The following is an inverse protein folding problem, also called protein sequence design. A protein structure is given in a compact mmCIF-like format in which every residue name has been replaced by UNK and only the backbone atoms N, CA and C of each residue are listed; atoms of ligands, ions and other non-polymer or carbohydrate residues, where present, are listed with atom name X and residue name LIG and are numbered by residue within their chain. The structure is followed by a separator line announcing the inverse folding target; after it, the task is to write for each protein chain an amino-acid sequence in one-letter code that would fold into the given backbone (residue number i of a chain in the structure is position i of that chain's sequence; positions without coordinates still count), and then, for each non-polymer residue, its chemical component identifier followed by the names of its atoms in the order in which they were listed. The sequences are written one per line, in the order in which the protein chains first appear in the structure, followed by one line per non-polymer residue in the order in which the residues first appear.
data_IF_943279465517
#
_entry.id   IF_943279465517
#
_cell.length_a   1.000
_cell.length_b   1.000
_cell.length_c   1.000
_cell.angle_alpha   90.00
_cell.angle_beta   90.00
_cell.angle_gamma   90.00
#
_symmetry.space_group_name_H-M   'P 1'
#
loop_
_entity.id
_entity.type
_entity.pdbx_description
1 polymer ?
#
# COMPACT_ATOMS: atom_id res chain seq x y z
N UNK A 1 34.04 -15.12 -6.65
CA UNK A 1 32.10 -14.82 -6.22
C UNK A 1 31.98 -13.66 -4.88
N UNK A 2 31.10 -12.84 -6.13
CA UNK A 2 31.08 -11.66 -4.85
C UNK A 2 30.55 -11.65 -3.43
N UNK A 3 30.85 -11.32 -2.54
CA UNK A 3 30.29 -11.14 -1.38
C UNK A 3 29.64 -10.02 -0.99
N UNK A 4 29.26 -8.53 -2.48
CA UNK A 4 29.15 -7.60 -1.65
C UNK A 4 27.33 -7.93 -2.25
N UNK A 5 26.77 -7.00 -1.09
CA UNK A 5 25.75 -6.38 -1.44
C UNK A 5 24.22 -6.97 -0.57
N UNK A 6 24.52 -7.35 0.65
CA UNK A 6 23.51 -7.66 1.83
C UNK A 6 22.99 -6.87 2.46
N UNK A 7 24.03 -5.63 2.36
CA UNK A 7 23.40 -4.89 3.60
C UNK A 7 23.17 -3.23 3.31
N UNK A 8 22.52 -3.07 2.44
CA UNK A 8 22.06 -1.80 1.49
C UNK A 8 20.38 -2.00 1.25
N UNK A 9 19.11 -3.00 1.79
CA UNK A 9 17.88 -3.28 1.59
C UNK A 9 17.13 -3.37 2.64
N UNK A 10 17.41 -2.87 3.94
CA UNK A 10 16.54 -1.97 4.48
C UNK A 10 16.37 -0.67 4.33
N UNK A 11 15.74 -0.46 2.83
CA UNK A 11 14.89 0.69 2.22
C UNK A 11 13.84 0.93 3.57
N UNK A 12 14.05 2.17 4.39
CA UNK A 12 12.71 2.20 5.40
C UNK A 12 11.35 1.57 5.32
N UNK A 13 11.78 0.39 6.33
CA UNK A 13 10.44 -0.19 5.87
C UNK A 13 9.08 0.30 6.39
N UNK A 14 8.31 0.60 4.90
CA UNK A 14 7.34 1.65 4.68
C UNK A 14 6.49 0.72 5.49
N UNK A 15 5.92 2.20 6.15
CA UNK A 15 4.49 1.61 7.14
C UNK A 15 3.50 0.83 6.47
N UNK A 16 2.77 0.09 6.58
CA UNK A 16 1.34 -0.44 5.46
C UNK A 16 0.53 0.32 4.86
N UNK A 17 0.44 1.85 6.15
CA UNK A 17 -0.02 3.25 5.60
C UNK A 17 0.44 4.04 4.38
N UNK A 18 1.92 4.22 4.33
CA UNK A 18 2.86 4.72 3.29
C UNK A 18 2.69 3.31 2.00
N UNK A 19 2.72 2.15 1.92
CA UNK A 19 2.76 1.12 1.23
C UNK A 19 0.82 1.39 0.74
N UNK A 20 0.00 1.82 1.22
CA UNK A 20 -1.45 1.52 0.55
C UNK A 20 -1.58 2.98 -0.03
N UNK A 21 -1.17 4.38 0.58
CA UNK A 21 -0.90 5.34 0.27
C UNK A 21 -0.02 5.97 -1.05
N UNK A 22 1.07 4.85 -1.21
CA UNK A 22 1.94 5.27 -2.61
C UNK A 22 1.86 4.16 -3.14
N UNK A 23 1.94 3.08 -3.11
CA UNK A 23 2.43 2.09 -4.49
C UNK A 23 0.99 1.54 -4.81
N UNK A 24 0.13 1.47 -3.84
CA UNK A 24 -1.27 0.97 -4.32
C UNK A 24 -2.15 2.14 -5.12
N UNK A 25 -2.17 3.09 -4.23
CA UNK A 25 -2.72 4.33 -5.15
C UNK A 25 -2.25 4.50 -6.20
N UNK A 26 -0.62 4.11 -6.64
CA UNK A 26 -0.14 4.50 -8.30
C UNK A 26 -0.36 3.81 -8.83
N UNK A 27 -0.55 2.23 -8.44
CA UNK A 27 -0.91 1.25 -9.34
C UNK A 27 -2.73 1.27 -9.94
N UNK A 28 -3.24 1.55 -8.88
CA UNK A 28 -4.71 1.81 -9.30
C UNK A 28 -4.91 3.10 -10.05
N UNK A 29 -4.31 4.08 -10.19
CA UNK A 29 -4.24 5.52 -11.17
C UNK A 29 -3.41 5.22 -12.48
N UNK A 30 -2.11 4.04 -12.05
CA UNK A 30 -1.25 3.65 -13.50
C UNK A 30 -2.74 2.88 -14.38
N UNK A 31 -3.22 1.96 -13.96
CA UNK A 31 -3.97 1.26 -14.63
C UNK A 31 -5.69 1.59 -14.61
N UNK A 32 -5.89 2.94 -14.08
CA UNK A 32 -7.25 3.69 -14.95
C UNK A 32 -8.13 2.70 -13.64
N UNK A 33 -8.38 1.96 -12.56
CA UNK A 33 -9.19 0.95 -11.41
C UNK A 33 -9.86 1.87 -11.25
N UNK A 34 -11.04 1.17 -10.68
CA UNK A 34 -12.38 2.42 -10.23
C UNK A 34 -11.94 2.31 -8.70
N UNK A 35 -11.25 0.85 -7.97
CA UNK A 35 -11.28 0.57 -7.14
C UNK A 35 -9.72 -0.49 -6.74
N UNK A 36 -9.32 -0.56 -5.51
CA UNK A 36 -8.89 -2.14 -5.28
C UNK A 36 -8.75 -1.81 -3.38
N UNK A 37 -8.83 -2.77 -3.50
CA UNK A 37 -8.62 -3.73 -1.89
C UNK A 37 -7.53 -4.04 -1.41
N UNK A 38 -6.68 -4.33 -0.58
CA UNK A 38 -5.76 -5.13 -0.51
C UNK A 38 -5.43 -5.46 1.46
N UNK A 39 -5.01 -6.45 1.82
CA UNK A 39 -4.91 -7.04 2.56
C UNK A 39 -3.91 -7.87 3.16
N UNK A 40 -3.38 -7.61 4.29
CA UNK A 40 -2.17 -8.33 4.47
C UNK A 40 -2.27 -9.78 5.18
N UNK A 41 -3.11 -10.25 5.25
CA UNK A 41 -3.63 -11.18 5.90
C UNK A 41 -3.29 -11.35 7.26
N UNK A 42 -2.81 -10.36 8.25
CA UNK A 42 -2.64 -9.93 9.59
C UNK A 42 -3.87 -8.86 9.92
N UNK A 43 -4.86 -8.60 9.35
CA UNK A 43 -5.80 -8.28 10.29
C UNK A 43 -5.65 -6.79 9.55
N UNK A 44 -4.64 -6.01 8.67
CA UNK A 44 -4.61 -4.45 8.44
C UNK A 44 -5.69 -4.97 6.39
N UNK A 45 -6.20 -3.96 6.50
CA UNK A 45 -6.52 -3.78 5.01
C UNK A 45 -6.59 -2.59 4.72
N UNK A 46 -6.44 -2.40 3.37
CA UNK A 46 -6.19 -0.79 2.44
C UNK A 46 -7.37 -1.17 1.71
N UNK A 47 -8.18 0.12 1.33
CA UNK A 47 -9.48 0.40 0.70
C UNK A 47 -9.37 1.61 -0.04
N UNK A 48 -9.25 1.46 -1.44
CA UNK A 48 -8.63 2.62 -2.41
C UNK A 48 -10.17 2.61 -3.19
N UNK A 49 -10.94 3.83 -3.43
CA UNK A 49 -12.00 3.91 -4.79
C UNK A 49 -11.49 5.49 -4.61
N UNK A 50 -11.62 5.50 -6.56
CA UNK A 50 -11.92 6.16 -7.56
C UNK A 50 -13.68 6.95 -7.27
N UNK A 51 -13.59 8.48 -6.82
CA UNK A 51 -15.11 8.71 -7.00
C UNK A 51 -15.28 9.22 -8.51
N UNK A 52 -16.59 9.28 -8.79
CA UNK A 52 -16.77 10.61 -10.17
C UNK A 52 -16.21 11.39 -10.29
N UNK A 53 -16.09 12.26 -9.49
CA UNK A 53 -15.56 13.63 -9.36
C UNK A 53 -14.17 13.47 -9.90
N UNK A 54 -13.35 12.29 -9.28
CA UNK A 54 -11.99 11.79 -9.56
C UNK A 54 -10.97 12.00 -8.72
N UNK A 55 -12.15 12.25 -7.59
CA UNK A 55 -11.08 12.18 -5.80
C UNK A 55 -10.92 10.84 -5.74
N UNK A 56 -9.79 10.58 -4.87
CA UNK A 56 -9.56 9.13 -4.46
C UNK A 56 -9.97 9.09 -2.68
N UNK A 57 -10.92 8.32 -2.29
CA UNK A 57 -10.43 7.94 -0.90
C UNK A 57 -9.98 6.67 -0.70
N UNK A 58 -9.47 6.64 0.16
CA UNK A 58 -8.40 5.77 0.84
C UNK A 58 -8.78 5.27 2.00
N UNK A 59 -9.08 4.26 2.70
CA UNK A 59 -9.45 3.52 4.00
C UNK A 59 -8.63 2.66 4.42
N UNK A 60 -7.94 2.60 5.43
CA UNK A 60 -7.28 1.92 6.31
C UNK A 60 -7.64 1.31 7.66
N UNK A 61 -7.60 0.01 7.62
CA UNK A 61 -8.33 -0.41 9.02
C UNK A 61 -6.79 -1.35 9.93
N UNK A 62 -6.52 -1.05 10.63
CA UNK A 62 -5.98 -2.18 11.34
C UNK A 62 -6.32 -2.56 13.00
N UNK A 63 -6.91 -3.80 12.93
CA UNK A 63 -7.16 -4.49 14.20
C UNK A 63 -5.79 -4.72 14.93
N UNK A 64 -5.04 -3.52 15.78
CA UNK A 64 -4.73 -4.13 17.04
C UNK A 64 -5.39 -4.32 18.19
N UNK A 65 -5.12 -5.69 18.38
CA UNK A 65 -5.54 -6.30 19.66
C UNK A 65 -4.28 -5.85 20.70
N UNK A 66 -4.61 -4.61 21.49
CA UNK A 66 -3.72 -3.91 22.79
C UNK A 66 -3.83 -5.57 23.63
#
# INVERSE_FOLDING_TARGET
MDISNETSELKNKESWEGFVKGDVLNFLIGHNLQAITVDDGAGKKGIIKKAASGEYKVQITSNETL
#
